data_IF_566163592364
#
_entry.id   IF_566163592364
#
_cell.length_a   1.000
_cell.length_b   1.000
_cell.length_c   1.000
_cell.angle_alpha   90.00
_cell.angle_beta   90.00
_cell.angle_gamma   90.00
#
_symmetry.space_group_name_H-M   'P 1'
#
loop_
_entity.id
_entity.type
_entity.pdbx_description
1 polymer ?
#
# COMPACT_ATOMS: atom_id res chain seq x y z
N UNK A 1 14.89 -4.65 -3.54
CA UNK A 1 14.49 -4.30 -4.50
C UNK A 1 14.48 -2.78 -4.67
N UNK A 2 14.95 -1.99 -4.74
CA UNK A 2 15.56 -0.62 -4.90
C UNK A 2 15.69 0.39 -5.89
N UNK A 3 14.82 -0.08 -7.24
CA UNK A 3 15.05 0.75 -8.49
C UNK A 3 13.58 1.30 -8.66
N UNK A 4 13.85 3.05 -8.59
CA UNK A 4 13.14 3.93 -8.86
C UNK A 4 12.25 3.77 -10.54
N UNK A 5 10.53 3.31 -9.83
CA UNK A 5 9.70 3.10 -10.87
C UNK A 5 9.70 4.14 -11.30
N UNK A 6 10.01 4.94 -12.45
CA UNK A 6 9.60 6.07 -12.77
C UNK A 6 8.71 6.71 -13.95
N UNK A 7 7.42 6.62 -13.77
CA UNK A 7 5.98 7.21 -14.33
C UNK A 7 4.88 5.55 -15.04
N UNK A 8 5.17 4.82 -13.80
CA UNK A 8 4.35 3.49 -13.64
C UNK A 8 3.40 3.44 -11.82
N UNK A 9 2.26 3.42 -11.83
CA UNK A 9 1.88 3.00 -11.20
C UNK A 9 2.65 2.04 -9.86
N UNK A 10 2.48 2.74 -8.52
CA UNK A 10 3.01 1.91 -7.15
C UNK A 10 1.98 1.48 -6.01
N UNK A 11 2.20 0.45 -5.53
CA UNK A 11 1.53 -0.07 -4.31
C UNK A 11 2.41 0.12 -2.99
N UNK A 12 1.86 1.47 -2.20
CA UNK A 12 2.10 1.64 -1.09
C UNK A 12 1.23 0.70 -0.46
N UNK A 13 2.57 0.50 0.77
CA UNK A 13 1.69 -0.74 1.73
C UNK A 13 1.95 -0.23 3.24
N UNK A 14 0.97 -0.23 3.96
CA UNK A 14 1.36 -0.05 5.52
C UNK A 14 0.60 -1.42 6.09
N UNK A 15 1.88 -2.22 6.89
CA UNK A 15 1.32 -3.18 7.35
C UNK A 15 1.50 -3.24 9.32
N UNK A 16 0.18 -2.94 10.00
CA UNK A 16 -0.58 -2.60 11.36
C UNK A 16 -0.56 -4.27 12.06
N UNK A 17 -0.46 -3.84 12.93
CA UNK A 17 -0.84 -5.13 13.44
C UNK A 17 -2.83 -5.76 14.00
N UNK A 18 -2.95 -4.51 13.31
CA UNK A 18 -4.49 -4.69 13.52
C UNK A 18 -5.20 -4.43 12.32
N UNK A 19 -4.42 -4.04 11.36
CA UNK A 19 -4.89 -3.47 10.01
C UNK A 19 -3.61 -4.00 8.80
N UNK A 20 -4.52 -3.95 7.37
CA UNK A 20 -3.23 -3.74 6.27
C UNK A 20 -4.07 -2.78 5.23
N UNK A 21 -3.57 -1.62 5.43
CA UNK A 21 -3.69 -0.81 4.21
C UNK A 21 -2.89 -0.41 2.95
N UNK A 22 -3.74 -0.89 1.88
CA UNK A 22 -3.17 -0.33 0.56
C UNK A 22 -3.56 0.76 0.15
N UNK A 23 -2.94 1.67 -0.87
CA UNK A 23 -2.63 2.54 -1.85
C UNK A 23 -2.24 2.21 -3.03
N UNK A 24 -2.92 2.43 -4.40
CA UNK A 24 -2.50 2.65 -5.43
C UNK A 24 -2.30 4.09 -6.02
N UNK A 25 -0.63 4.54 -5.98
CA UNK A 25 -0.42 5.61 -5.96
C UNK A 25 -0.07 6.03 -7.47
N UNK A 26 -0.47 6.69 -8.44
CA UNK A 26 -0.11 6.89 -9.58
C UNK A 26 1.05 8.43 -9.69
N UNK A 27 1.52 8.34 -11.14
CA UNK A 27 2.48 10.20 -11.12
C UNK A 27 2.11 11.22 -9.92
N UNK A 28 3.27 11.90 -10.03
CA UNK A 28 2.87 13.12 -8.94
C UNK A 28 2.51 12.74 -7.18
N UNK A 29 2.16 11.75 -7.17
CA UNK A 29 1.90 10.90 -5.40
C UNK A 29 0.17 10.95 -5.62
N UNK A 30 -0.59 11.38 -7.16
CA UNK A 30 -1.87 11.04 -7.16
C UNK A 30 -2.38 9.40 -6.72
N UNK A 31 -3.11 9.44 -5.51
CA UNK A 31 -3.81 8.20 -4.85
C UNK A 31 -4.93 7.70 -5.85
N UNK A 32 -5.07 6.56 -6.97
CA UNK A 32 -5.85 5.85 -7.67
C UNK A 32 -6.81 5.20 -7.14
N UNK A 33 -6.59 5.01 -5.96
CA UNK A 33 -7.09 3.66 -5.17
C UNK A 33 -6.25 3.47 -3.61
N UNK A 34 -7.60 3.43 -2.66
CA UNK A 34 -7.39 2.94 -1.33
C UNK A 34 -7.77 1.91 -1.03
N UNK A 35 -7.56 0.89 -0.11
CA UNK A 35 -7.95 -0.33 0.13
C UNK A 35 -7.68 -0.66 1.87
N UNK A 36 -8.42 -1.24 2.64
CA UNK A 36 -7.97 -1.84 4.06
C UNK A 36 -8.83 -2.95 4.62
N UNK A 37 -8.14 -3.47 5.39
CA UNK A 37 -8.25 -4.88 5.37
C UNK A 37 -8.01 -4.99 7.08
N UNK A 38 -8.84 -5.70 7.92
CA UNK A 38 -7.80 -6.14 9.01
C UNK A 38 -7.26 -7.02 8.78
N UNK A 39 -6.42 -7.13 9.66
CA UNK A 39 -4.86 -8.34 9.26
C UNK A 39 -5.80 -9.21 10.81
N UNK A 40 -5.32 -10.30 10.11
CA UNK A 40 -6.05 -11.79 10.77
C UNK A 40 -5.28 -12.13 11.73
N UNK A 41 -4.87 -11.29 12.59
CA UNK A 41 -3.93 -11.51 14.17
C UNK A 41 -4.18 -12.78 14.93
N UNK A 42 -3.89 -14.32 14.18
CA UNK A 42 -4.04 -15.32 14.87
C UNK A 42 -3.45 -15.24 16.29
N UNK A 43 -2.57 -15.19 16.37
CA UNK A 43 -1.78 -15.33 17.24
C UNK A 43 -0.87 -13.87 17.38
N UNK A 44 -1.12 -12.98 17.87
CA UNK A 44 -0.40 -11.48 18.40
C UNK A 44 0.18 -12.24 19.54
#
# INVERSE_FOLDING_TARGET
MTARHLGAPVIGLDLGGTKIAAALVGPGGTVLARHTLPTPAAQG
#
